data_IF_599777500657
#
_entry.id   IF_599777500657
#
_cell.length_a   1.000
_cell.length_b   1.000
_cell.length_c   1.000
_cell.angle_alpha   90.00
_cell.angle_beta   90.00
_cell.angle_gamma   90.00
#
_symmetry.space_group_name_H-M   'P 1'
#
loop_
_entity.id
_entity.type
_entity.pdbx_description
1 polymer ?
#
# COMPACT_ATOMS: atom_id res chain seq x y z
N UNK A 1 4.02 13.31 14.30
CA UNK A 1 5.12 13.14 13.32
C UNK A 1 4.69 13.87 12.28
N UNK A 2 5.63 15.01 11.63
CA UNK A 2 5.24 15.66 10.56
C UNK A 2 6.57 15.39 10.03
N UNK A 3 6.52 14.93 9.09
CA UNK A 3 7.39 14.27 7.94
C UNK A 3 7.45 15.73 6.65
N UNK A 4 8.78 15.77 6.49
CA UNK A 4 9.39 16.93 5.27
C UNK A 4 10.37 16.57 4.43
N UNK A 5 9.42 16.22 3.32
CA UNK A 5 10.68 15.81 1.93
C UNK A 5 11.47 16.85 1.60
N UNK A 6 12.72 16.30 1.37
CA UNK A 6 13.55 16.81 0.57
C UNK A 6 14.63 16.43 -0.45
N UNK A 7 13.22 15.69 -1.47
CA UNK A 7 13.51 15.74 -2.84
C UNK A 7 12.72 15.64 -3.93
N UNK A 8 13.20 15.61 -4.76
CA UNK A 8 12.33 16.36 -6.06
C UNK A 8 11.21 15.31 -6.87
N UNK A 9 10.71 14.68 -6.08
CA UNK A 9 9.77 13.50 -6.61
C UNK A 9 8.38 14.27 -6.29
N UNK A 10 7.24 13.96 -6.98
CA UNK A 10 5.71 14.46 -6.06
C UNK A 10 5.44 12.87 -5.82
N UNK A 11 6.04 13.08 -4.41
CA UNK A 11 4.59 11.73 -3.33
C UNK A 11 4.18 12.57 -2.46
N UNK A 12 3.18 12.39 -2.58
CA UNK A 12 2.13 13.41 -0.88
C UNK A 12 2.90 12.24 0.08
N UNK A 13 3.26 12.91 1.42
CA UNK A 13 3.26 12.48 2.58
C UNK A 13 2.47 12.56 3.63
N UNK A 14 2.11 11.39 3.86
CA UNK A 14 1.68 10.78 4.86
C UNK A 14 2.51 11.06 6.40
N UNK A 15 1.48 12.28 7.34
CA UNK A 15 1.75 12.11 8.57
C UNK A 15 1.23 10.91 9.71
N UNK A 16 2.56 10.55 10.42
CA UNK A 16 2.19 9.36 11.32
C UNK A 16 2.31 10.18 12.43
N UNK A 17 1.32 9.23 13.59
CA UNK A 17 1.23 9.43 15.15
C UNK A 17 1.48 7.91 15.41
N UNK A 18 2.54 8.38 16.69
CA UNK A 18 3.03 6.99 17.35
C UNK A 18 2.57 7.52 18.80
N UNK A 19 1.53 6.64 19.27
CA UNK A 19 0.76 6.41 20.02
C UNK A 19 1.49 5.31 21.21
N UNK A 20 1.48 5.31 22.70
CA UNK A 20 2.16 4.96 23.10
C UNK A 20 1.53 4.65 24.39
N UNK A 21 1.93 3.44 25.46
CA UNK A 21 0.61 3.55 26.71
C UNK A 21 1.00 4.56 27.49
N UNK A 22 2.39 4.39 27.81
CA UNK A 22 3.34 5.33 28.75
C UNK A 22 3.90 6.68 27.98
N UNK A 23 3.86 7.73 28.74
CA UNK A 23 4.37 8.83 28.13
C UNK A 23 6.09 8.58 28.32
N UNK A 24 6.37 8.78 27.14
CA UNK A 24 8.40 8.73 26.78
C UNK A 24 8.39 10.01 27.59
N UNK A 25 10.02 9.43 27.28
CA UNK A 25 10.67 10.85 28.79
C UNK A 25 11.00 12.07 28.23
N UNK A 26 11.11 12.93 29.25
CA UNK A 26 11.14 14.57 29.02
C UNK A 26 12.16 15.02 27.75
N UNK A 27 12.85 14.18 27.37
CA UNK A 27 13.81 14.30 26.45
C UNK A 27 13.83 13.75 24.91
N UNK A 28 12.62 13.15 24.86
CA UNK A 28 11.61 13.05 23.60
C UNK A 28 10.38 13.93 23.25
N UNK A 29 10.73 15.26 23.71
CA UNK A 29 9.22 16.05 23.40
C UNK A 29 9.36 16.40 22.28
N UNK A 30 10.40 16.54 22.01
CA UNK A 30 10.61 16.81 20.22
C UNK A 30 11.92 16.35 19.77
N UNK A 31 11.47 15.38 18.57
CA UNK A 31 12.94 14.57 17.94
C UNK A 31 13.05 15.15 17.08
N UNK A 32 14.05 15.69 16.49
CA UNK A 32 14.44 16.39 14.90
C UNK A 32 15.65 14.97 14.45
N UNK A 33 14.74 14.22 13.35
CA UNK A 33 16.13 13.39 12.99
C UNK A 33 15.75 13.35 11.33
N UNK A 34 17.44 13.04 10.81
CA UNK A 34 17.12 13.24 9.35
C UNK A 34 17.39 11.53 9.04
N UNK A 35 16.49 10.85 8.00
CA UNK A 35 16.53 10.24 7.00
C UNK A 35 17.50 10.11 6.38
N UNK A 36 18.04 9.32 5.83
CA UNK A 36 18.71 8.76 4.43
C UNK A 36 18.14 7.87 3.87
N UNK A 37 17.19 8.54 2.86
CA UNK A 37 16.85 7.00 1.73
C UNK A 37 17.16 6.90 0.69
N UNK A 38 16.94 6.11 -0.16
CA UNK A 38 17.29 5.62 -1.39
C UNK A 38 16.85 6.94 -2.39
N UNK A 39 16.09 7.85 -1.99
CA UNK A 39 15.70 8.56 -2.89
C UNK A 39 15.73 10.35 -1.99
N UNK A 40 16.75 10.01 -1.62
CA UNK A 40 17.04 11.75 -1.08
C UNK A 40 17.29 11.48 0.31
N UNK A 41 16.91 12.86 1.26
CA UNK A 41 16.62 13.26 2.53
C UNK A 41 15.19 12.95 2.96
N UNK A 42 14.71 12.97 3.86
CA UNK A 42 13.80 12.96 5.02
C UNK A 42 13.93 13.01 6.07
N UNK A 43 13.34 14.59 6.59
CA UNK A 43 13.10 15.52 7.47
C UNK A 43 11.66 15.00 8.81
N UNK A 44 12.12 14.03 9.75
CA UNK A 44 11.49 13.60 10.65
C UNK A 44 11.19 14.61 11.74
N UNK A 45 10.10 15.46 12.33
CA UNK A 45 9.95 16.04 13.21
C UNK A 45 8.63 15.38 14.23
N UNK A 46 9.19 14.51 15.06
CA UNK A 46 8.71 14.06 16.68
C UNK A 46 8.13 14.96 17.32
N UNK A 47 6.68 15.28 17.33
CA UNK A 47 6.48 16.13 18.69
C UNK A 47 5.48 15.86 19.43
N UNK A 48 5.39 15.68 20.46
CA UNK A 48 4.19 15.75 21.60
C UNK A 48 3.07 16.05 21.14
N UNK A 49 1.97 15.18 21.38
CA UNK A 49 0.79 16.63 20.75
C UNK A 49 -0.70 16.34 21.59
N UNK A 50 -0.15 15.32 23.07
CA UNK A 50 -1.42 14.87 23.96
C UNK A 50 -1.44 13.09 23.97
N UNK A 51 -2.71 13.23 24.24
CA UNK A 51 -2.88 11.92 24.48
C UNK A 51 -4.68 11.66 23.60
N UNK A 52 -4.50 10.07 23.65
CA UNK A 52 -5.85 9.93 22.84
C UNK A 52 -6.00 8.63 23.45
N UNK A 53 -7.59 8.57 23.17
CA UNK A 53 -8.39 7.87 24.18
C UNK A 53 -9.04 6.91 23.20
N UNK A 54 -8.53 5.36 22.89
CA UNK A 54 -8.97 4.24 22.07
C UNK A 54 -9.50 3.66 22.73
N UNK A 55 -10.84 3.04 22.19
CA UNK A 55 -11.95 1.88 22.39
C UNK A 55 -11.23 0.63 22.51
N UNK A 56 -10.50 -0.63 23.18
CA UNK A 56 -10.68 -1.80 23.10
C UNK A 56 -10.77 -2.49 21.42
N UNK A 57 -11.86 -1.93 20.60
CA UNK A 57 -11.91 -2.42 19.33
C UNK A 57 -11.17 -1.44 18.51
N UNK A 58 -10.70 -0.10 18.60
CA UNK A 58 -10.12 0.28 17.98
C UNK A 58 -8.68 0.23 18.16
N UNK A 59 -8.08 0.12 19.31
CA UNK A 59 -7.07 -0.93 19.67
C UNK A 59 -7.04 -1.66 18.32
N UNK A 60 -7.52 -2.91 18.84
CA UNK A 60 -7.63 -3.98 17.82
C UNK A 60 -7.38 -3.88 16.36
N UNK A 61 -8.28 -3.06 15.51
CA UNK A 61 -8.58 -2.32 14.48
C UNK A 61 -6.86 -1.87 14.08
N UNK A 62 -6.27 -1.19 14.90
CA UNK A 62 -4.95 -0.39 14.54
C UNK A 62 -3.86 -1.22 14.92
N UNK A 63 -3.78 -2.73 15.69
CA UNK A 63 -3.15 -3.25 15.33
C UNK A 63 -2.98 -4.49 14.14
N UNK A 64 -4.12 -4.67 13.94
CA UNK A 64 -4.61 -5.64 12.52
C UNK A 64 -4.13 -4.82 11.40
N UNK A 65 -3.91 -3.03 11.38
CA UNK A 65 -3.66 -2.56 10.65
C UNK A 65 -2.27 -2.41 10.46
N UNK A 66 -1.74 -2.13 11.55
CA UNK A 66 0.14 -2.21 11.79
C UNK A 66 0.46 -3.52 11.18
N UNK A 67 -0.22 -4.64 11.82
CA UNK A 67 0.36 -5.57 11.58
C UNK A 67 0.32 -6.17 9.76
N UNK A 68 -0.20 -5.77 9.09
CA UNK A 68 -0.69 -5.85 7.79
C UNK A 68 0.43 -4.94 7.10
N UNK A 69 0.21 -3.82 7.44
CA UNK A 69 1.59 -2.73 7.03
C UNK A 69 2.67 -3.51 7.11
N UNK A 70 3.08 -3.89 8.03
CA UNK A 70 4.94 -4.16 8.89
C UNK A 70 4.56 -5.20 7.46
N UNK A 71 3.90 -6.18 7.26
CA UNK A 71 3.85 -7.42 6.54
C UNK A 71 3.89 -7.52 4.84
N UNK A 72 3.49 -6.44 4.67
CA UNK A 72 3.26 -6.04 3.09
C UNK A 72 4.72 -5.21 3.07
N UNK A 73 5.65 -4.78 3.83
CA UNK A 73 6.52 -4.07 3.23
C UNK A 73 8.09 -5.13 4.21
N UNK A 74 7.60 -5.79 4.59
CA UNK A 74 9.04 -6.77 5.32
C UNK A 74 8.91 -8.33 4.47
N UNK A 75 8.01 -8.59 4.80
CA UNK A 75 7.77 -10.06 4.12
C UNK A 75 7.87 -10.12 2.47
N UNK A 76 8.55 -10.46 1.83
CA UNK A 76 9.07 -10.71 0.57
C UNK A 76 7.65 -11.76 -0.35
N UNK A 77 6.66 -12.32 0.31
CA UNK A 77 5.91 -13.44 -0.21
C UNK A 77 4.53 -13.03 0.54
N UNK A 78 3.81 -12.43 -0.26
CA UNK A 78 2.54 -12.28 0.16
C UNK A 78 1.13 -13.54 -0.29
N UNK A 79 1.75 -13.94 -0.98
CA UNK A 79 0.92 -15.36 -1.29
C UNK A 79 0.38 -16.27 0.06
N UNK A 80 0.79 -15.73 1.47
CA UNK A 80 0.24 -16.27 2.15
C UNK A 80 -0.70 -15.22 3.45
N UNK A 81 -0.32 -14.01 3.00
CA UNK A 81 -1.12 -13.04 3.82
C UNK A 81 -2.40 -13.43 3.63
N UNK A 82 -3.27 -13.68 3.12
CA UNK A 82 -4.78 -13.98 3.07
C UNK A 82 -4.79 -15.25 4.41
N UNK A 83 -4.11 -16.65 4.22
CA UNK A 83 -4.05 -17.08 5.32
C UNK A 83 -3.41 -16.67 6.63
N UNK A 84 -2.73 -15.35 6.81
CA UNK A 84 -2.45 -15.06 8.11
C UNK A 84 -3.39 -14.22 8.60
N UNK A 85 -3.93 -13.31 7.91
CA UNK A 85 -5.25 -12.41 7.75
C UNK A 85 -6.30 -13.37 8.51
N UNK A 86 -6.48 -14.58 8.07
CA UNK A 86 -7.16 -15.08 8.76
C UNK A 86 -6.62 -15.94 9.85
N UNK A 87 -5.54 -16.21 10.17
CA UNK A 87 -5.13 -16.82 11.77
C UNK A 87 -4.88 -15.53 12.54
N UNK A 88 -5.33 -14.08 12.09
CA UNK A 88 -5.24 -12.79 12.73
C UNK A 88 -6.66 -12.55 13.31
N UNK A 89 -7.85 -13.35 12.38
CA UNK A 89 -9.13 -13.21 13.06
C UNK A 89 -9.31 -14.09 14.47
N UNK A 90 -8.50 -14.71 14.72
CA UNK A 90 -8.20 -16.02 15.84
C UNK A 90 -7.69 -15.79 17.39
N UNK A 91 -7.62 -14.15 17.41
CA UNK A 91 -7.50 -14.00 19.18
C UNK A 91 -5.76 -14.47 19.73
N UNK A 92 -4.81 -14.92 18.99
CA UNK A 92 -3.92 -15.43 19.88
C UNK A 92 -2.60 -15.35 18.86
N UNK A 93 -1.75 -14.75 19.13
CA UNK A 93 -0.36 -14.31 18.37
C UNK A 93 0.59 -13.57 17.44
N UNK A 94 -0.50 -12.28 17.92
CA UNK A 94 -0.45 -10.94 17.09
C UNK A 94 0.82 -10.31 17.90
N UNK A 95 2.68 -10.13 17.93
CA UNK A 95 3.36 -10.39 18.07
C UNK A 95 2.93 -7.97 18.92
N UNK A 96 2.67 -8.29 20.04
CA UNK A 96 1.87 -7.30 20.76
C UNK A 96 2.77 -6.16 20.29
N UNK A 97 2.91 -5.85 19.27
CA UNK A 97 3.51 -3.72 19.77
C UNK A 97 2.52 -2.92 20.74
N UNK A 98 3.87 -2.58 21.76
CA UNK A 98 3.51 -1.73 22.89
C UNK A 98 3.16 -0.45 22.71
N UNK A 99 3.29 -0.33 20.90
CA UNK A 99 2.74 1.33 20.68
C UNK A 99 2.05 0.82 19.07
N UNK A 100 1.44 1.88 18.73
CA UNK A 100 0.67 1.86 17.50
C UNK A 100 1.30 3.34 16.53
N UNK A 101 1.38 2.81 15.26
CA UNK A 101 1.77 3.72 14.14
C UNK A 101 0.33 4.02 13.43
N UNK A 102 -0.06 5.25 13.47
CA UNK A 102 -1.44 5.31 12.62
C UNK A 102 -1.27 6.58 12.01
N UNK A 103 -1.64 6.04 10.76
CA UNK A 103 -1.90 7.26 9.94
C UNK A 103 -2.94 8.44 10.25
N UNK A 104 -2.71 10.43 9.72
CA UNK A 104 -2.78 11.14 10.42
C UNK A 104 -3.19 12.11 9.34
N UNK A 105 -4.85 12.30 8.92
CA UNK A 105 -4.78 13.73 8.57
C UNK A 105 -5.19 15.17 9.43
N UNK A 106 -4.24 15.88 9.04
CA UNK A 106 -4.28 17.16 9.97
C UNK A 106 -4.60 16.61 11.43
N UNK A 107 -3.73 15.76 11.82
CA UNK A 107 -3.45 15.37 13.87
C UNK A 107 -4.17 14.50 14.04
N UNK A 108 -5.41 14.12 13.28
CA UNK A 108 -6.85 13.30 13.68
C UNK A 108 -6.13 11.39 12.77
N UNK A 109 -6.34 10.57 13.28
CA UNK A 109 -6.68 9.07 12.91
C UNK A 109 -6.91 9.10 11.68
N UNK A 110 -6.67 8.67 10.97
CA UNK A 110 -7.19 8.22 9.48
C UNK A 110 -8.14 6.87 9.47
N UNK A 111 -9.27 7.00 10.12
CA UNK A 111 -9.42 5.51 10.58
C UNK A 111 -10.06 5.07 9.06
N UNK A 112 -10.68 5.94 8.02
CA UNK A 112 -10.60 5.26 6.50
C UNK A 112 -9.38 4.74 6.14
N UNK A 113 -8.68 5.03 6.62
CA UNK A 113 -7.01 4.22 6.10
C UNK A 113 -6.99 3.13 7.21
N UNK A 114 -7.30 3.40 8.40
CA UNK A 114 -7.12 1.72 9.11
C UNK A 114 -8.14 1.30 9.31
N UNK A 115 -9.27 1.43 8.61
CA UNK A 115 -10.09 0.54 8.23
C UNK A 115 -10.31 -0.06 6.78
N UNK A 116 -9.29 0.39 6.07
CA UNK A 116 -8.96 -0.42 4.93
C UNK A 116 -9.20 -1.53 4.90
N UNK A 117 -8.33 -2.09 5.84
CA UNK A 117 -7.74 -3.56 6.12
C UNK A 117 -8.76 -4.71 6.48
N UNK A 118 -10.25 -3.92 6.09
CA UNK A 118 -11.11 -4.90 6.40
C UNK A 118 -11.64 -5.36 5.45
N UNK A 119 -11.12 -4.97 4.19
CA UNK A 119 -11.43 -4.99 2.64
C UNK A 119 -11.13 -6.13 2.42
N UNK A 120 -9.51 -6.34 2.83
CA UNK A 120 -8.84 -7.87 2.07
C UNK A 120 -9.42 -9.07 3.29
N UNK A 121 -10.73 -8.66 4.04
CA UNK A 121 -11.07 -10.13 4.62
C UNK A 121 -12.61 -10.29 3.65
N UNK A 122 -13.01 -9.53 2.79
CA UNK A 122 -14.25 -9.63 1.98
C UNK A 122 -14.07 -9.38 0.80
N UNK A 123 -13.37 -10.91 0.37
CA UNK A 123 -12.99 -11.09 -0.85
C UNK A 123 -13.78 -11.97 -1.80
N UNK A 124 -15.44 -11.49 -1.24
CA UNK A 124 -16.32 -12.08 -1.68
C UNK A 124 -16.78 -10.46 -2.26
N UNK A 125 -16.25 -9.90 -3.71
CA UNK A 125 -16.26 -9.26 -4.37
C UNK A 125 -17.53 -9.11 -5.46
N UNK A 126 -18.48 -9.71 -4.84
CA UNK A 126 -20.27 -10.00 -5.23
C UNK A 126 -21.03 -9.00 -5.30
N UNK A 127 -20.17 -8.48 -4.21
CA UNK A 127 -20.82 -6.75 -3.22
C UNK A 127 -20.36 -5.88 -4.46
N UNK A 128 -21.37 -4.98 -5.15
CA UNK A 128 -20.91 -4.17 -5.49
C UNK A 128 -20.82 -2.88 -4.26
N UNK A 129 -19.93 -3.04 -3.96
CA UNK A 129 -19.14 -1.30 -3.34
C UNK A 129 -19.44 -0.70 -4.44
N UNK A 130 -20.64 0.18 -4.60
CA UNK A 130 -21.06 1.10 -5.13
C UNK A 130 -19.25 2.47 -5.34
N UNK A 131 -19.22 2.17 -6.36
CA UNK A 131 -18.64 3.76 -6.23
C UNK A 131 -19.46 4.72 -6.38
N UNK A 132 -19.60 5.05 -4.78
CA UNK A 132 -20.59 5.91 -5.02
C UNK A 132 -20.27 7.65 -5.10
N UNK A 133 -19.14 7.66 -6.07
CA UNK A 133 -18.36 8.78 -6.68
C UNK A 133 -18.73 8.87 -8.25
N UNK A 134 -19.83 9.29 -8.14
CA UNK A 134 -20.48 9.71 -9.60
C UNK A 134 -19.61 9.95 -10.76
N UNK A 135 -18.17 9.49 -10.23
CA UNK A 135 -17.31 9.79 -11.86
C UNK A 135 -16.91 8.77 -12.06
N UNK A 136 -16.94 7.39 -11.79
CA UNK A 136 -16.52 5.46 -12.65
C UNK A 136 -17.45 5.63 -12.97
N UNK A 137 -17.55 5.66 -14.55
CA UNK A 137 -17.86 5.42 -15.55
C UNK A 137 -17.95 3.94 -15.79
N UNK A 138 -18.13 3.13 -14.69
CA UNK A 138 -17.96 1.80 -15.11
C UNK A 138 -17.18 1.04 -15.64
N UNK A 139 -15.87 1.88 -15.35
CA UNK A 139 -14.51 1.07 -16.24
C UNK A 139 -13.70 0.03 -15.07
N UNK A 140 -14.21 -1.10 -15.49
CA UNK A 140 -13.89 -2.49 -14.68
C UNK A 140 -12.39 -3.00 -15.44
N UNK A 141 -11.60 -3.65 -14.65
CA UNK A 141 -10.84 -4.26 -15.04
C UNK A 141 -10.75 -6.01 -14.03
N UNK A 142 -10.44 -6.70 -15.37
CA UNK A 142 -10.62 -8.29 -14.95
C UNK A 142 -9.10 -8.68 -14.20
N UNK A 143 -9.20 -8.76 -13.20
CA UNK A 143 -8.05 -9.10 -12.29
C UNK A 143 -8.06 -10.85 -11.94
N UNK A 144 -6.95 -11.38 -11.52
CA UNK A 144 -7.74 -12.67 -11.06
C UNK A 144 -7.87 -13.15 -10.08
N UNK A 145 -8.61 -11.94 -9.54
CA UNK A 145 -10.04 -12.21 -8.34
C UNK A 145 -10.82 -11.61 -8.70
N UNK A 146 -11.18 -11.35 -9.74
CA UNK A 146 -12.68 -11.12 -10.43
C UNK A 146 -12.72 -9.41 -11.45
N UNK A 147 -13.58 -8.77 -11.59
CA UNK A 147 -13.39 -7.83 -12.01
C UNK A 147 -13.88 -6.70 -11.10
N UNK A 148 -12.64 -5.71 -10.65
CA UNK A 148 -12.29 -4.20 -10.11
C UNK A 148 -12.32 -3.34 -10.84
N UNK A 149 -13.14 -2.36 -10.39
CA UNK A 149 -13.52 -0.33 -10.74
C UNK A 149 -11.98 -0.14 -10.65
N UNK A 150 -12.00 0.63 -11.92
CA UNK A 150 -10.43 1.27 -11.90
C UNK A 150 -10.26 2.50 -10.47
N UNK A 151 -11.44 2.80 -10.06
CA UNK A 151 -11.43 4.28 -8.95
C UNK A 151 -11.08 3.08 -7.76
N UNK A 152 -11.30 1.94 -7.43
CA UNK A 152 -10.35 0.72 -6.72
C UNK A 152 -8.82 0.88 -6.41
N UNK A 153 -8.23 0.92 -8.00
CA UNK A 153 -7.63 0.29 -8.04
C UNK A 153 -6.54 1.39 -7.77
N UNK A 154 -6.73 2.89 -8.41
CA UNK A 154 -5.75 3.91 -7.97
C UNK A 154 -5.65 4.01 -6.50
N UNK A 155 -4.06 4.13 -6.09
CA UNK A 155 -3.72 4.27 -4.74
C UNK A 155 -3.82 3.03 -3.82
N UNK A 156 -4.08 1.59 -5.01
CA UNK A 156 -3.94 0.42 -4.19
C UNK A 156 -2.40 -0.32 -4.50
N UNK A 157 -2.53 -1.58 -3.44
CA UNK A 157 -1.15 -2.23 -3.95
C UNK A 157 -1.59 -3.30 -4.63
N UNK A 158 -1.02 -3.81 -5.63
CA UNK A 158 -1.01 -4.67 -6.13
C UNK A 158 -0.48 -5.96 -6.60
N UNK A 159 -0.82 -7.26 -6.56
CA UNK A 159 0.56 -8.25 -6.88
C UNK A 159 0.49 -8.98 -7.95
N UNK A 160 1.58 -8.82 -8.98
CA UNK A 160 1.66 -10.15 -10.27
C UNK A 160 1.48 -11.17 -9.79
N UNK A 161 0.87 -12.73 -10.01
CA UNK A 161 0.71 -13.63 -9.84
C UNK A 161 2.02 -14.49 -10.35
N UNK A 162 2.32 -13.59 -11.72
CA UNK A 162 3.56 -14.62 -12.38
C UNK A 162 4.65 -14.20 -11.78
N UNK A 163 4.96 -13.59 -10.90
CA UNK A 163 6.48 -13.43 -10.36
C UNK A 163 6.54 -12.57 -9.06
N UNK A 164 5.45 -12.55 -7.76
CA UNK A 164 5.30 -12.04 -6.96
C UNK A 164 5.70 -10.75 -6.40
N UNK A 165 6.16 -9.88 -7.95
CA UNK A 165 6.16 -8.68 -7.69
C UNK A 165 5.13 -7.46 -7.30
N UNK A 166 5.84 -6.73 -6.38
CA UNK A 166 4.66 -5.75 -5.83
C UNK A 166 4.77 -4.53 -6.59
N UNK A 167 3.02 -3.73 -6.17
CA UNK A 167 3.13 -2.68 -7.39
C UNK A 167 2.61 -1.74 -6.52
N UNK A 168 2.17 -0.45 -6.20
CA UNK A 168 1.56 0.99 -5.95
C UNK A 168 0.63 1.35 -7.77
N UNK A 169 -0.23 1.49 -7.66
CA UNK A 169 -1.11 1.57 -8.28
C UNK A 169 -1.06 3.20 -9.06
N UNK A 170 -0.62 4.39 -9.53
CA UNK A 170 -0.47 5.59 -9.35
C UNK A 170 -1.32 5.75 -10.76
N UNK A 171 -2.12 5.42 -10.99
CA UNK A 171 -3.11 5.71 -11.88
C UNK A 171 -3.18 4.52 -12.96
N UNK A 172 -4.23 4.89 -14.44
CA UNK A 172 -3.76 4.41 -15.82
C UNK A 172 -2.84 4.58 -16.91
N UNK A 173 -2.57 4.15 -17.92
CA UNK A 173 -2.17 4.44 -18.88
C UNK A 173 -2.79 4.18 -20.00
N UNK A 174 -3.29 5.87 -19.97
CA UNK A 174 -4.47 5.73 -21.28
C UNK A 174 -3.88 5.63 -22.48
N UNK A 175 -5.13 4.97 -23.07
CA UNK A 175 -4.41 4.43 -24.77
C UNK A 175 -3.57 3.27 -25.10
N UNK A 176 -3.21 2.92 -23.82
CA UNK A 176 -2.50 1.75 -23.97
C UNK A 176 -2.44 0.65 -23.15
N UNK A 177 -2.46 -0.53 -24.16
CA UNK A 177 -3.00 -1.64 -24.01
C UNK A 177 -2.10 -3.16 -24.05
N UNK A 178 -2.23 -4.71 -24.03
CA UNK A 178 -1.45 -5.77 -23.99
C UNK A 178 -1.03 -5.20 -25.61
N UNK A 179 -1.44 -4.53 -26.25
CA UNK A 179 -1.08 -4.76 -27.93
C UNK A 179 -0.32 -4.10 -28.24
N UNK A 180 0.01 -2.87 -27.12
CA UNK A 180 0.85 -1.92 -27.57
C UNK A 180 2.52 -1.98 -27.10
N UNK A 181 3.08 -1.19 -27.81
CA UNK A 181 4.40 -1.25 -28.15
C UNK A 181 5.64 -1.50 -26.87
N UNK A 182 6.45 -2.04 -26.86
CA UNK A 182 7.50 -2.37 -25.37
C UNK A 182 9.01 -2.19 -26.18
N UNK A 183 9.34 -0.96 -26.36
CA UNK A 183 11.19 -0.80 -25.95
C UNK A 183 11.30 -1.70 -25.16
N UNK A 184 12.60 -2.55 -25.62
CA UNK A 184 13.29 -3.11 -24.66
C UNK A 184 14.80 -2.68 -24.79
N UNK A 185 15.47 -3.13 -23.07
CA UNK A 185 17.19 -2.67 -23.18
C UNK A 185 18.09 -3.14 -24.52
N UNK A 186 17.86 -3.92 -25.42
CA UNK A 186 18.25 -3.96 -26.49
C UNK A 186 18.15 -3.85 -27.59
N UNK A 187 17.13 -2.55 -27.54
CA UNK A 187 16.77 -1.36 -28.68
C UNK A 187 15.46 -2.66 -29.84
N UNK A 188 14.80 -3.54 -29.35
CA UNK A 188 14.21 -4.32 -29.96
C UNK A 188 12.61 -4.05 -29.36
N UNK A 189 11.97 -3.86 -30.53
CA UNK A 189 10.60 -3.53 -30.31
C UNK A 189 9.41 -4.70 -30.18
N UNK A 190 8.72 -4.81 -29.73
CA UNK A 190 7.62 -5.80 -29.42
C UNK A 190 6.23 -5.71 -28.41
N UNK A 191 4.84 -6.14 -28.86
CA UNK A 191 4.13 -5.42 -27.77
C UNK A 191 3.94 -6.27 -26.38
N UNK A 192 3.38 -5.80 -25.62
CA UNK A 192 3.38 -6.01 -23.95
C UNK A 192 3.04 -7.56 -24.00
N UNK A 193 1.85 -8.21 -25.27
CA UNK A 193 1.41 -9.03 -25.20
C UNK A 193 2.65 -10.16 -25.69
N UNK A 194 3.27 -9.98 -26.47
CA UNK A 194 4.24 -11.21 -27.31
C UNK A 194 5.52 -11.09 -26.15
N UNK A 195 5.94 -9.77 -25.24
CA UNK A 195 6.87 -9.80 -23.89
C UNK A 195 6.35 -11.26 -23.13
N UNK A 196 5.46 -11.20 -22.57
CA UNK A 196 4.86 -12.26 -21.21
C UNK A 196 4.66 -13.09 -22.19
N UNK A 197 4.18 -13.52 -23.43
CA UNK A 197 4.24 -14.72 -23.96
C UNK A 197 5.77 -15.37 -24.16
N UNK A 198 6.30 -14.83 -25.01
CA UNK A 198 8.61 -14.87 -24.99
C UNK A 198 9.01 -15.42 -24.10
N UNK A 199 8.68 -14.51 -23.15
CA UNK A 199 9.26 -14.35 -21.79
C UNK A 199 9.10 -15.47 -20.37
N UNK A 200 7.92 -15.44 -20.62
CA UNK A 200 6.97 -15.89 -19.37
C UNK A 200 5.80 -16.97 -19.75
N UNK A 201 5.65 -17.30 -21.25
CA UNK A 201 4.61 -18.52 -21.62
C UNK A 201 3.06 -18.17 -21.59
N UNK A 202 2.99 -16.53 -20.99
CA UNK A 202 1.60 -16.16 -20.44
C UNK A 202 0.78 -15.60 -21.82
N UNK A 203 -0.07 -16.29 -22.08
CA UNK A 203 -1.16 -15.50 -22.52
C UNK A 203 -2.02 -14.66 -21.97
N UNK A 204 -1.74 -13.12 -22.58
CA UNK A 204 -2.85 -12.26 -22.48
C UNK A 204 -4.77 -12.87 -22.75
N UNK A 205 -5.18 -12.79 -21.65
CA UNK A 205 -6.80 -12.90 -21.91
C UNK A 205 -7.47 -11.83 -22.76
N UNK A 206 -6.97 -10.85 -21.65
CA UNK A 206 -7.80 -9.51 -21.72
C UNK A 206 -6.74 -8.30 -22.60
N UNK A 207 -6.26 -8.56 -23.80
CA UNK A 207 -5.10 -7.77 -24.41
C UNK A 207 -5.88 -6.24 -24.64
N UNK A 208 -6.84 -6.01 -24.56
CA UNK A 208 -7.33 -4.72 -25.13
C UNK A 208 -7.51 -4.01 -23.80
N UNK A 209 -6.91 -4.78 -22.57
CA UNK A 209 -7.47 -3.90 -21.02
C UNK A 209 -6.33 -2.85 -21.38
N UNK A 210 -6.99 -1.59 -20.17
CA UNK A 210 -6.01 -0.49 -20.26
C UNK A 210 -4.84 -0.94 -19.41
N UNK A 211 -3.37 -0.65 -19.14
CA UNK A 211 -2.44 -0.75 -18.60
C UNK A 211 -2.67 0.29 -17.37
N UNK A 212 -1.91 -0.35 -16.24
CA UNK A 212 -1.85 0.39 -14.89
C UNK A 212 -0.50 0.96 -14.97
N UNK A 213 -0.64 2.30 -14.10
CA UNK A 213 0.80 2.97 -14.06
C UNK A 213 0.76 2.28 -12.71
N UNK A 214 2.13 1.05 -12.47
CA UNK A 214 2.28 0.61 -11.26
C UNK A 214 3.31 1.05 -10.84
N UNK A 215 3.79 1.63 -9.68
CA UNK A 215 5.32 1.87 -9.28
C UNK A 215 5.91 0.48 -8.62
N UNK A 216 7.00 0.06 -8.90
CA UNK A 216 7.47 -1.01 -7.77
C UNK A 216 7.79 -0.74 -6.78
N UNK A 217 7.23 -1.57 -5.21
CA UNK A 217 7.36 -1.13 -4.05
C UNK A 217 8.87 -1.16 -3.66
N UNK A 218 9.72 -0.39 -3.10
CA UNK A 218 11.06 -0.69 -2.64
C UNK A 218 10.97 -1.90 -1.32
N UNK A 219 12.01 -2.51 -1.18
CA UNK A 219 12.28 -3.32 -0.12
C UNK A 219 12.76 -2.29 1.25
N UNK A 220 12.32 -2.82 2.40
CA UNK A 220 12.62 -2.07 3.50
C UNK A 220 13.83 -2.28 3.59
N UNK A 221 14.92 -0.83 3.77
CA UNK A 221 16.24 -0.59 4.01
C UNK A 221 16.30 -0.46 5.66
N UNK A 222 17.72 -1.23 5.88
CA UNK A 222 18.19 -0.36 6.95
C UNK A 222 18.66 1.03 7.06
N UNK A 223 17.98 1.78 7.36
CA UNK A 223 17.83 3.94 7.33
C UNK A 223 18.93 3.96 8.64
N UNK A 224 19.01 3.13 9.87
CA UNK A 224 19.68 3.85 11.21
C UNK A 224 21.51 3.08 10.36
N UNK A 225 22.05 4.39 10.64
CA UNK A 225 23.79 4.28 10.39
C UNK A 225 24.75 4.35 11.80
#
# INVERSE_FOLDING_TARGET
MELKQIFQYAVQLQEIMLAVPTRLGFDLETIDFDLDVDRGKLLVHARYRGQIILTSEQIALCRRFQAVLFRILLDHHVNNLQVHLGLYSGGKDCAAFDYLLLPCVEYHVDWKLVSAVQFLNNISFDKQVDCIQTKCLGRYLHTKNGLVCICMLENSLVCTPHNGSRYCITGTLDGYDGNSNLELRNGSVLSCKSYFKKRRGINLRFERQILLKGRRIFSVQNCLQ
#
